data_IF_801499030809
#
_entry.id   IF_801499030809
#
_cell.length_a   1.000
_cell.length_b   1.000
_cell.length_c   1.000
_cell.angle_alpha   90.00
_cell.angle_beta   90.00
_cell.angle_gamma   90.00
#
_symmetry.space_group_name_H-M   'P 1'
#
loop_
_entity.id
_entity.type
_entity.pdbx_description
1 polymer ?
#
# COMPACT_ATOMS: atom_id res chain seq x y z
N UNK A 1 -11.93 -15.08 -5.82
CA UNK A 1 -11.21 -14.01 -6.37
C UNK A 1 -11.39 -13.57 -7.57
N UNK A 2 -11.63 -12.16 -7.35
CA UNK A 2 -13.14 -11.31 -8.15
C UNK A 2 -12.25 -11.26 -10.07
N UNK A 3 -10.35 -11.90 -9.90
CA UNK A 3 -9.86 -12.05 -11.35
C UNK A 3 -9.02 -13.41 -10.77
N UNK A 4 -8.65 -13.42 -11.96
CA UNK A 4 -7.24 -14.26 -11.95
C UNK A 4 -5.52 -13.74 -11.63
N UNK A 5 -4.97 -14.32 -10.57
CA UNK A 5 -3.98 -13.94 -9.99
C UNK A 5 -2.99 -13.33 -11.06
N UNK A 6 -2.90 -12.10 -11.24
CA UNK A 6 -2.11 -11.44 -12.08
C UNK A 6 0.09 -11.55 -11.71
N UNK A 7 0.36 -11.63 -12.23
CA UNK A 7 1.74 -12.13 -12.37
C UNK A 7 2.78 -10.34 -11.67
N UNK A 8 3.13 -10.91 -10.42
CA UNK A 8 4.12 -9.77 -9.95
C UNK A 8 5.50 -9.15 -10.63
N UNK A 9 5.60 -9.56 -11.91
CA UNK A 9 6.42 -9.38 -12.34
C UNK A 9 5.86 -7.94 -13.00
N UNK A 10 4.67 -7.41 -13.85
CA UNK A 10 3.90 -6.81 -13.92
C UNK A 10 4.07 -5.60 -13.14
N UNK A 11 3.91 -5.82 -11.44
CA UNK A 11 3.83 -4.37 -10.74
C UNK A 11 5.28 -4.21 -9.80
N UNK A 12 6.36 -5.08 -10.48
CA UNK A 12 7.91 -4.85 -10.27
C UNK A 12 7.93 -3.52 -11.50
N UNK A 13 7.49 -4.23 -12.83
CA UNK A 13 7.92 -2.90 -13.63
C UNK A 13 7.24 -1.81 -13.87
N UNK A 14 6.02 -1.60 -13.14
CA UNK A 14 4.95 -0.26 -13.15
C UNK A 14 5.66 0.20 -12.11
N UNK A 15 6.30 -0.26 -11.29
CA UNK A 15 7.61 0.64 -9.82
C UNK A 15 8.58 1.16 -10.07
N UNK A 16 9.26 0.40 -10.52
CA UNK A 16 10.34 0.36 -11.75
C UNK A 16 10.10 1.68 -12.53
N UNK A 17 9.38 1.68 -13.00
CA UNK A 17 8.84 3.20 -14.22
C UNK A 17 8.43 4.35 -13.51
N UNK A 18 7.55 4.03 -12.83
CA UNK A 18 7.28 5.34 -11.58
C UNK A 18 8.23 5.56 -10.80
N UNK A 19 9.63 4.96 -10.37
CA UNK A 19 10.51 5.25 -9.39
C UNK A 19 11.48 6.24 -10.03
N UNK A 20 11.32 5.45 -11.64
CA UNK A 20 12.19 5.99 -12.81
C UNK A 20 12.09 7.67 -13.10
N UNK A 21 11.15 8.50 -12.75
CA UNK A 21 10.26 9.43 -12.86
C UNK A 21 11.11 10.24 -11.55
N UNK A 22 10.72 9.67 -10.34
CA UNK A 22 10.96 10.52 -9.10
C UNK A 22 12.16 11.13 -9.12
N UNK A 23 11.84 12.44 -8.32
CA UNK A 23 12.69 13.34 -8.22
C UNK A 23 14.01 12.40 -7.47
N UNK A 24 15.20 12.75 -7.48
CA UNK A 24 16.21 12.50 -6.53
C UNK A 24 15.85 12.69 -4.77
N UNK A 25 16.22 11.88 -3.61
CA UNK A 25 15.77 11.64 -2.38
C UNK A 25 14.65 12.15 -2.02
N UNK A 26 13.91 10.87 -2.60
CA UNK A 26 12.44 11.34 -2.63
C UNK A 26 11.25 10.42 -1.87
N UNK A 27 10.57 10.52 -1.43
CA UNK A 27 9.65 9.12 -1.23
C UNK A 27 7.98 9.57 -1.88
N UNK A 28 7.36 8.16 -2.16
CA UNK A 28 5.78 8.67 -2.63
C UNK A 28 5.16 7.51 -1.74
N UNK A 29 4.04 8.23 -1.31
CA UNK A 29 2.97 7.04 -0.33
C UNK A 29 1.78 6.91 -0.96
N UNK A 30 1.31 6.14 -1.33
CA UNK A 30 -0.09 5.52 -1.73
C UNK A 30 -0.90 4.48 -0.20
N UNK A 31 -1.83 5.06 -0.16
CA UNK A 31 -2.70 4.35 0.60
C UNK A 31 -3.89 3.35 -0.25
N UNK A 32 -4.43 2.82 0.53
CA UNK A 32 -5.44 1.47 0.37
C UNK A 32 -6.58 2.78 -0.15
N UNK A 33 -7.93 2.62 -0.25
CA UNK A 33 -9.42 3.10 0.13
C UNK A 33 -9.38 2.62 1.29
N UNK A 34 -10.61 3.25 1.74
CA UNK A 34 -11.27 2.89 3.59
C UNK A 34 -12.54 1.53 3.02
N UNK A 35 -13.14 1.62 4.14
CA UNK A 35 -14.09 0.88 3.71
C UNK A 35 -15.53 2.04 4.13
N UNK A 36 -16.32 1.89 3.23
CA UNK A 36 -17.75 2.66 3.26
C UNK A 36 -18.89 2.40 3.54
N UNK A 37 -19.18 2.85 4.31
CA UNK A 37 -20.13 2.60 5.33
C UNK A 37 -21.47 2.62 4.59
N UNK A 38 -22.70 1.98 4.63
CA UNK A 38 -24.06 2.13 4.41
C UNK A 38 -25.09 2.57 5.29
N UNK A 39 -24.73 1.76 6.31
CA UNK A 39 -25.35 2.02 7.64
C UNK A 39 -25.40 1.20 8.62
N UNK A 40 -25.22 1.57 9.52
CA UNK A 40 -24.81 1.22 11.39
C UNK A 40 -23.91 -0.06 11.20
N UNK A 41 -23.30 -1.14 10.85
CA UNK A 41 -22.83 -1.97 10.96
C UNK A 41 -22.30 -2.84 9.47
N UNK A 42 -23.47 -2.49 8.89
CA UNK A 42 -23.45 -2.43 6.60
C UNK A 42 -22.35 -1.82 6.27
N UNK A 43 -21.72 -2.12 5.52
CA UNK A 43 -20.53 -1.95 4.49
C UNK A 43 -21.16 -1.97 2.95
N UNK A 44 -20.67 -1.28 2.66
CA UNK A 44 -20.38 -1.21 0.74
C UNK A 44 -19.06 -2.31 -0.01
N UNK A 45 -19.71 -3.30 -0.70
CA UNK A 45 -18.47 -3.98 -1.31
C UNK A 45 -17.31 -3.13 -1.71
N UNK A 46 -16.17 -3.22 -0.70
CA UNK A 46 -14.36 -3.02 -1.19
C UNK A 46 -13.93 -2.67 -2.43
N UNK A 47 -13.28 -1.39 -2.42
CA UNK A 47 -12.84 -1.07 -3.91
C UNK A 47 -11.58 -0.48 -3.58
N UNK A 48 -10.51 -0.97 -3.81
CA UNK A 48 -8.78 -0.86 -3.79
C UNK A 48 -8.90 0.43 -5.21
N UNK A 49 -8.24 1.17 -4.03
CA UNK A 49 -7.63 2.42 -5.13
C UNK A 49 -6.66 2.07 -6.16
N UNK A 50 -7.06 2.41 -7.54
CA UNK A 50 -6.55 2.01 -8.41
C UNK A 50 -4.91 2.45 -8.54
N UNK A 51 -4.37 3.28 -7.91
CA UNK A 51 -2.76 3.52 -7.89
C UNK A 51 -2.13 2.74 -7.06
N UNK A 52 -2.58 2.32 -5.98
CA UNK A 52 -1.67 1.45 -5.17
C UNK A 52 -2.11 0.25 -5.85
N UNK A 53 -3.26 -0.53 -6.03
CA UNK A 53 -3.81 -1.80 -7.23
C UNK A 53 -2.52 -1.61 -8.07
N UNK A 54 -2.46 -0.69 -8.93
CA UNK A 54 -1.75 -0.56 -10.06
C UNK A 54 0.10 -1.05 -9.79
N UNK A 55 0.22 -0.75 -8.89
CA UNK A 55 1.60 -0.46 -8.33
C UNK A 55 1.96 -1.90 -7.46
N UNK A 56 0.79 -2.72 -6.68
CA UNK A 56 1.11 -3.55 -5.71
C UNK A 56 0.24 -4.61 -6.20
N UNK A 57 -0.98 -5.25 -6.72
CA UNK A 57 -1.96 -5.87 -6.77
C UNK A 57 -2.43 -6.18 -5.60
N UNK A 58 -2.70 -5.14 -4.05
CA UNK A 58 -2.82 -5.59 -2.84
C UNK A 58 -3.98 -5.32 -3.10
N UNK A 59 -5.20 -6.02 -3.04
CA UNK A 59 -6.89 -5.86 -2.65
C UNK A 59 -6.88 -6.33 -1.42
N UNK A 60 -7.05 -5.13 -1.01
CA UNK A 60 -6.80 -5.06 1.00
C UNK A 60 -6.95 -3.68 1.29
N UNK A 61 -8.25 -3.47 2.32
CA UNK A 61 -8.13 -2.09 3.01
C UNK A 61 -6.79 -1.88 4.08
N UNK A 62 -6.91 -1.12 4.50
CA UNK A 62 -5.86 -0.78 5.71
C UNK A 62 -4.11 -1.20 5.02
N UNK A 63 -3.86 -0.80 3.56
CA UNK A 63 -3.02 -1.40 3.47
C UNK A 63 -2.18 0.17 2.67
N UNK A 64 -0.84 0.33 2.93
CA UNK A 64 0.21 1.23 2.42
C UNK A 64 1.33 0.94 1.45
N UNK A 65 1.36 1.57 0.56
CA UNK A 65 2.73 1.56 -0.21
C UNK A 65 3.52 2.32 -0.13
N UNK A 66 5.32 2.74 0.58
CA UNK A 66 5.86 2.87 0.46
C UNK A 66 7.22 3.18 -0.73
N UNK A 67 7.44 4.04 -1.50
CA UNK A 67 8.53 3.83 -2.09
C UNK A 67 9.22 5.11 -2.19
N UNK A 68 10.87 4.12 -2.14
CA UNK A 68 11.81 5.37 -1.91
C UNK A 68 13.02 4.85 -2.25
N UNK A 69 13.32 5.35 -3.94
CA UNK A 69 14.12 4.19 -4.67
C UNK A 69 15.71 4.92 -4.26
N UNK A 70 15.99 5.68 -3.57
CA UNK A 70 17.47 6.41 -2.98
C UNK A 70 17.60 5.93 -1.36
N UNK A 71 16.88 5.35 -0.82
CA UNK A 71 16.62 4.79 0.37
C UNK A 71 18.34 4.05 0.41
N UNK A 72 19.05 4.43 1.40
CA UNK A 72 19.87 4.16 1.91
C UNK A 72 20.41 2.32 2.50
N UNK A 73 19.38 1.97 3.20
CA UNK A 73 18.91 0.80 3.60
C UNK A 73 17.99 0.48 2.27
N UNK A 74 18.78 -0.93 1.54
CA UNK A 74 17.58 -1.48 0.25
C UNK A 74 16.02 -2.31 0.65
N UNK A 75 16.17 -2.19 1.53
CA UNK A 75 15.13 -2.61 2.58
C UNK A 75 13.54 -1.78 2.48
N UNK A 76 14.04 -0.21 2.47
CA UNK A 76 13.26 0.86 2.22
C UNK A 76 13.34 1.40 1.61
N UNK A 77 13.35 0.76 0.28
CA UNK A 77 13.13 1.22 -1.14
C UNK A 77 11.84 1.00 -1.72
N UNK A 78 10.98 -0.35 -1.14
CA UNK A 78 9.96 -0.77 -1.57
C UNK A 78 9.13 -1.21 0.03
N UNK A 79 8.54 -0.43 -0.04
CA UNK A 79 7.99 -0.91 1.67
C UNK A 79 6.22 -1.29 1.46
N UNK A 80 5.86 -2.29 1.87
CA UNK A 80 4.02 -2.69 1.93
C UNK A 80 3.78 -2.84 3.66
N UNK A 81 2.72 -2.05 3.86
CA UNK A 81 2.47 -2.83 5.00
C UNK A 81 0.90 -2.79 5.13
N UNK A 82 0.58 -3.90 5.60
CA UNK A 82 -0.56 -4.30 5.74
C UNK A 82 -1.18 -4.71 6.97
N UNK A 83 -2.73 -4.46 6.92
CA UNK A 83 -3.33 -5.06 8.69
C UNK A 83 -2.64 -6.11 8.85
N UNK A 84 -2.39 -6.36 10.48
CA UNK A 84 -2.14 -7.70 10.98
C UNK A 84 -3.83 -8.20 11.47
N UNK A 85 -3.18 -9.78 10.86
CA UNK A 85 -4.53 -10.53 10.93
C UNK A 85 -4.54 -11.69 12.22
N UNK A 86 -5.60 -11.72 12.87
CA UNK A 86 -5.70 -12.73 13.59
C UNK A 86 -6.97 -14.06 13.13
N UNK A 87 -6.69 -15.20 14.00
CA UNK A 87 -7.80 -16.26 13.36
C UNK A 87 -9.11 -15.82 13.67
N UNK A 88 -9.25 -14.99 15.00
CA UNK A 88 -10.44 -14.44 15.09
C UNK A 88 -10.85 -13.66 14.55
N UNK A 89 -10.52 -12.76 13.77
CA UNK A 89 -10.94 -11.75 12.67
C UNK A 89 -11.10 -12.59 11.18
N UNK A 90 -10.29 -13.42 10.79
CA UNK A 90 -10.44 -14.06 9.65
C UNK A 90 -11.54 -14.47 9.09
N UNK A 91 -12.28 -15.30 10.46
CA UNK A 91 -13.73 -15.53 10.87
C UNK A 91 -14.71 -14.72 10.22
N UNK A 92 -14.35 -13.23 10.97
CA UNK A 92 -15.59 -12.68 10.40
C UNK A 92 -15.51 -11.55 9.49
N UNK A 93 -14.23 -11.07 9.24
CA UNK A 93 -13.83 -10.30 8.26
C UNK A 93 -13.16 -10.85 7.00
N UNK A 94 -12.89 -12.25 6.95
CA UNK A 94 -12.24 -12.77 5.91
C UNK A 94 -10.84 -12.68 5.80
N UNK A 95 -10.65 -13.87 5.00
CA UNK A 95 -8.75 -14.09 5.03
C UNK A 95 -8.19 -12.46 4.96
N UNK A 96 -7.26 -12.09 5.65
CA UNK A 96 -6.47 -10.64 5.09
C UNK A 96 -5.22 -11.50 4.50
N UNK A 97 -4.10 -10.29 3.95
CA UNK A 97 -3.15 -11.11 3.35
C UNK A 97 -1.99 -11.00 4.65
N UNK A 98 -1.03 -12.25 4.96
CA UNK A 98 -0.08 -12.24 5.33
C UNK A 98 0.77 -11.82 4.45
N UNK A 99 2.14 -11.87 5.15
CA UNK A 99 3.34 -10.97 4.96
C UNK A 99 3.69 -11.60 3.57
N UNK A 100 3.83 -13.23 3.89
CA UNK A 100 4.50 -13.90 2.62
C UNK A 100 3.30 -14.27 1.32
N UNK A 101 1.56 -13.85 1.77
CA UNK A 101 0.93 -13.95 0.23
C UNK A 101 1.02 -12.30 -0.32
N UNK A 102 1.08 -11.21 0.90
CA UNK A 102 1.67 -9.91 0.43
C UNK A 102 2.59 -9.62 -0.31
N UNK A 103 3.91 -10.63 -0.12
CA UNK A 103 5.23 -10.83 -1.30
C UNK A 103 4.84 -11.57 -1.92
N UNK A 104 4.19 -12.53 -2.40
CA UNK A 104 3.73 -13.13 -3.66
C UNK A 104 3.08 -12.58 -5.12
N UNK A 105 2.35 -11.55 -4.28
CA UNK A 105 1.49 -10.90 -5.04
C UNK A 105 2.14 -9.50 -5.57
N UNK A 106 2.80 -8.74 -4.46
CA UNK A 106 3.67 -8.15 -4.73
C UNK A 106 4.73 -7.65 -5.83
N UNK A 107 5.29 -8.79 -4.92
CA UNK A 107 6.98 -9.27 -5.23
C UNK A 107 7.56 -7.96 -4.47
N UNK A 108 6.73 -7.54 -3.77
CA UNK A 108 7.74 -6.61 -2.69
C UNK A 108 8.28 -7.26 -1.41
N UNK A 109 9.56 -7.12 -0.80
CA UNK A 109 10.17 -8.26 0.03
C UNK A 109 9.96 -7.54 1.15
N UNK A 110 9.91 -5.99 1.36
CA UNK A 110 9.36 -5.63 2.64
C UNK A 110 8.57 -5.46 3.20
N UNK A 111 7.95 -6.61 3.95
CA UNK A 111 6.34 -6.41 4.08
C UNK A 111 6.04 -5.82 5.81
N UNK A 112 5.70 -5.22 5.97
CA UNK A 112 5.45 -4.68 7.81
C UNK A 112 4.16 -4.46 8.36
N UNK A 113 4.04 -4.97 9.18
CA UNK A 113 2.95 -4.28 9.59
C UNK A 113 2.01 -2.88 9.70
N UNK A 114 1.09 -2.63 9.97
CA UNK A 114 -0.08 -1.30 9.61
C UNK A 114 0.71 -0.72 11.03
N UNK A 115 1.02 -1.37 12.05
CA UNK A 115 1.07 -0.61 13.71
C UNK A 115 2.49 -0.31 13.54
N UNK A 116 3.53 -0.87 12.51
CA UNK A 116 4.88 -0.26 12.61
C UNK A 116 5.26 0.61 11.76
N UNK A 117 3.76 1.41 10.85
CA UNK A 117 4.04 2.47 9.95
C UNK A 117 4.77 3.36 10.51
N UNK A 118 4.16 3.88 11.55
CA UNK A 118 4.28 5.67 11.89
C UNK A 118 6.05 5.82 12.61
N UNK A 119 6.48 4.54 13.19
CA UNK A 119 8.06 4.61 13.38
C UNK A 119 8.79 4.60 12.29
N UNK A 120 8.81 3.24 11.20
CA UNK A 120 9.51 3.36 10.18
C UNK A 120 9.18 4.50 9.21
N UNK A 121 8.29 5.21 9.05
CA UNK A 121 7.67 6.54 8.01
C UNK A 121 8.72 7.23 8.49
N UNK A 122 8.47 7.55 10.39
CA UNK A 122 9.61 8.43 10.89
C UNK A 122 10.91 8.43 10.22
N UNK A 123 11.64 7.62 10.46
CA UNK A 123 13.04 7.07 9.84
C UNK A 123 13.24 7.34 8.74
N UNK A 124 12.04 7.22 7.19
CA UNK A 124 12.19 7.03 6.02
C UNK A 124 12.09 8.48 5.73
N UNK A 125 11.39 9.18 6.88
CA UNK A 125 10.98 10.46 6.73
C UNK A 125 12.28 11.83 7.14
N UNK A 126 12.85 10.92 7.58
CA UNK A 126 14.12 11.51 8.26
C UNK A 126 15.93 11.63 6.62
N UNK A 127 15.51 11.08 6.05
CA UNK A 127 16.15 10.82 5.11
C UNK A 127 15.43 11.19 3.79
N UNK A 128 14.37 11.85 3.36
CA UNK A 128 13.73 11.96 2.22
C UNK A 128 13.98 13.55 2.05
N UNK A 129 14.11 13.98 1.07
CA UNK A 129 13.95 15.73 0.90
C UNK A 129 12.53 16.09 0.19
N UNK A 130 11.73 15.60 -0.41
CA UNK A 130 11.22 15.39 -0.96
C UNK A 130 9.84 14.35 -1.12
N UNK A 131 8.29 14.64 -1.05
CA UNK A 131 7.47 13.88 -0.77
C UNK A 131 6.27 13.56 -2.01
N UNK A 132 6.10 12.54 -2.32
CA UNK A 132 4.75 12.41 -3.17
C UNK A 132 3.86 11.85 -2.31
N UNK A 133 2.90 12.22 -2.49
CA UNK A 133 0.91 11.61 -1.74
C UNK A 133 0.22 12.11 -3.02
N UNK A 134 -0.90 11.38 -3.00
CA UNK A 134 -2.17 11.66 -3.31
C UNK A 134 -3.16 12.48 -2.94
N UNK A 135 -2.81 14.19 -3.73
CA UNK A 135 -4.09 14.83 -3.03
C UNK A 135 -5.19 14.80 -4.20
N UNK A 136 -6.33 14.68 -3.22
CA UNK A 136 -7.76 14.52 -3.59
C UNK A 136 -8.07 16.29 -4.22
N UNK A 137 -8.10 16.65 -5.46
CA UNK A 137 -7.96 17.76 -6.05
C UNK A 137 -8.98 18.18 -5.98
N UNK A 138 -10.10 17.03 -5.46
CA UNK A 138 -11.67 17.40 -6.45
C UNK A 138 -12.67 18.48 -5.02
N UNK A 139 -12.65 19.66 -5.60
CA UNK A 139 -13.85 20.58 -4.69
C UNK A 139 -14.13 20.32 -3.73
N UNK A 140 -14.88 19.11 -3.84
CA UNK A 140 -15.85 18.02 -2.36
C UNK A 140 -15.08 18.09 -1.42
N UNK A 141 -13.87 18.01 -1.11
CA UNK A 141 -13.10 17.45 -0.15
C UNK A 141 -12.81 19.02 0.60
N UNK A 142 -12.90 20.07 0.23
CA UNK A 142 -13.24 21.12 0.87
C UNK A 142 -14.07 21.71 1.64
N UNK A 143 -14.86 20.85 1.89
CA UNK A 143 -16.44 21.44 2.66
C UNK A 143 -16.52 20.25 3.80
#
# INVERSE_FOLDING_TARGET
>A
MKYDQISSKLFIKNRKNFMAQMKPKSVAVFNSNDIYPISADSTMPFQQARDIFYLTGADQEETKLVLFPDAPNKDHREMLFVRETNDHIAVWEGEKLTQEKATEISGIKSIYWLKEFDKIFFEVMTQAERVYFNTNEHYRQSV
#
